data_IF_677051253692
#
_entry.id   IF_677051253692
#
_cell.length_a   1.000
_cell.length_b   1.000
_cell.length_c   1.000
_cell.angle_alpha   90.00
_cell.angle_beta   90.00
_cell.angle_gamma   90.00
#
_symmetry.space_group_name_H-M   'P 1'
#
loop_
_entity.id
_entity.type
_entity.pdbx_description
1 polymer ?
#
# COMPACT_ATOMS: atom_id res chain seq x y z
N UNK A 1 17.86 3.34 -0.99
CA UNK A 1 16.74 2.71 -1.52
C UNK A 1 15.56 3.43 -0.09
N UNK A 2 15.08 3.78 -1.33
CA UNK A 2 13.53 4.29 -0.63
C UNK A 2 12.48 3.46 -0.08
N UNK A 3 11.91 3.40 1.18
CA UNK A 3 11.52 2.77 1.64
C UNK A 3 10.06 2.81 2.06
N UNK A 4 9.05 2.29 1.87
CA UNK A 4 7.56 2.44 2.03
C UNK A 4 6.87 2.08 3.38
N UNK A 5 6.37 3.27 4.37
CA UNK A 5 5.31 2.85 5.43
C UNK A 5 4.05 2.76 5.38
N UNK A 6 3.34 1.90 5.82
CA UNK A 6 2.33 2.16 6.11
C UNK A 6 1.70 1.77 7.13
N UNK A 7 0.48 2.87 7.44
CA UNK A 7 0.21 2.76 9.57
C UNK A 7 -0.63 2.16 9.49
N UNK A 8 -1.07 0.79 10.28
CA UNK A 8 -2.18 -0.21 10.39
C UNK A 8 -3.05 0.80 11.33
N UNK A 9 -4.15 0.65 10.93
CA UNK A 9 -5.57 0.99 11.72
C UNK A 9 -5.63 0.87 13.08
N UNK A 10 -5.67 1.57 13.95
CA UNK A 10 -5.73 1.18 15.45
C UNK A 10 -6.77 -0.17 15.37
N UNK A 11 -7.71 -0.29 15.05
CA UNK A 11 -8.63 -1.77 15.08
C UNK A 11 -8.18 -3.35 14.03
N UNK A 12 -6.98 -2.95 13.58
CA UNK A 12 -6.55 -4.09 13.07
C UNK A 12 -5.49 -4.79 14.32
N UNK A 13 -6.10 -6.27 14.36
CA UNK A 13 -5.71 -7.02 15.69
C UNK A 13 -4.92 -8.25 14.68
N UNK A 14 -3.36 -8.85 15.21
CA UNK A 14 -2.93 -10.13 14.87
C UNK A 14 -4.21 -10.97 15.05
N UNK A 15 -4.26 -12.35 14.53
CA UNK A 15 -3.53 -11.93 13.06
C UNK A 15 -4.37 -11.49 11.90
N UNK A 16 -3.47 -10.89 10.76
CA UNK A 16 -3.88 -10.20 9.60
C UNK A 16 -3.20 -10.85 8.87
N UNK A 17 -3.58 -10.42 7.56
CA UNK A 17 -3.15 -10.87 6.25
C UNK A 17 -2.88 -9.48 5.49
N UNK A 18 -1.83 -8.89 4.54
CA UNK A 18 -1.57 -7.85 4.20
C UNK A 18 -1.64 -8.17 2.35
N UNK A 19 -2.01 -7.63 1.82
CA UNK A 19 -2.35 -7.27 -0.08
C UNK A 19 -1.77 -6.23 -0.37
N UNK A 20 -0.80 -6.57 -1.46
CA UNK A 20 -0.43 -4.72 -2.38
C UNK A 20 -1.09 -5.75 -3.39
N UNK A 21 -2.16 -4.36 -3.91
CA UNK A 21 -2.58 -4.96 -5.25
C UNK A 21 -3.05 -6.16 -5.32
N UNK A 22 -3.95 -6.55 -4.01
CA UNK A 22 -4.44 -7.85 -4.28
C UNK A 22 -3.83 -9.09 -4.09
N UNK A 23 -2.14 -8.97 -4.28
CA UNK A 23 -0.87 -9.97 -3.81
C UNK A 23 -0.62 -9.85 -2.77
N UNK A 24 -0.67 -11.04 -1.55
CA UNK A 24 -0.88 -11.58 -0.20
C UNK A 24 1.17 -11.23 -0.13
N UNK A 25 1.31 -10.89 0.75
CA UNK A 25 2.15 -10.41 1.31
C UNK A 25 2.75 -10.66 2.45
N UNK A 26 4.14 -11.70 3.09
CA UNK A 26 4.86 -12.23 3.94
C UNK A 26 5.18 -11.07 5.04
N UNK A 27 5.64 -11.48 6.09
CA UNK A 27 6.10 -10.17 7.14
C UNK A 27 7.58 -11.44 7.20
N UNK A 28 8.37 -10.52 7.93
CA UNK A 28 9.98 -10.76 7.49
C UNK A 28 10.44 -11.12 6.38
N UNK A 29 9.98 -11.23 4.58
CA UNK A 29 10.07 -11.39 3.53
C UNK A 29 9.91 -10.43 2.87
N UNK A 30 8.58 -9.85 2.58
CA UNK A 30 7.85 -8.78 1.80
C UNK A 30 8.39 -7.29 3.05
N UNK A 31 7.58 -7.13 4.04
CA UNK A 31 7.59 -6.26 5.05
C UNK A 31 7.63 -6.46 6.25
N UNK A 32 8.24 -5.76 7.14
CA UNK A 32 8.37 -5.86 9.04
C UNK A 32 7.34 -5.02 8.95
N UNK A 33 7.07 -5.63 10.51
CA UNK A 33 5.97 -4.74 11.72
C UNK A 33 6.67 -3.80 13.02
N UNK A 34 6.78 -2.23 12.77
CA UNK A 34 7.33 -1.68 13.51
C UNK A 34 6.38 -0.75 14.43
N UNK A 35 6.32 -0.97 15.83
CA UNK A 35 5.27 0.22 16.31
C UNK A 35 4.11 0.55 15.31
N UNK A 36 2.90 -0.60 15.31
CA UNK A 36 2.04 -1.04 14.46
C UNK A 36 1.94 -0.14 12.58
N UNK A 37 3.31 -0.22 12.30
CA UNK A 37 3.74 0.50 10.82
C UNK A 37 4.35 -0.87 10.46
N UNK A 38 3.85 -1.64 8.88
CA UNK A 38 4.50 -2.13 7.93
C UNK A 38 5.53 -1.29 7.10
N UNK A 39 6.42 -2.08 7.65
CA UNK A 39 7.66 -1.14 6.97
C UNK A 39 7.97 -2.38 5.90
N UNK A 40 8.23 -1.86 4.71
CA UNK A 40 8.27 -2.51 3.03
C UNK A 40 10.02 -2.05 2.63
N UNK A 41 10.74 -3.23 2.17
CA UNK A 41 12.19 -2.89 2.13
C UNK A 41 11.76 -1.86 0.45
N UNK A 42 10.68 -2.30 -0.40
CA UNK A 42 11.03 -1.52 -1.70
C UNK A 42 10.12 -0.36 -1.15
N UNK A 43 10.03 0.41 -1.90
CA UNK A 43 9.12 1.92 -3.02
C UNK A 43 8.28 1.47 -3.25
N UNK A 44 6.98 1.51 -2.91
CA UNK A 44 5.70 1.14 -3.49
C UNK A 44 5.30 2.71 -3.76
N UNK A 45 5.03 2.67 -5.00
CA UNK A 45 4.76 4.18 -6.17
C UNK A 45 3.34 4.53 -5.59
N UNK A 46 3.24 5.73 -4.79
CA UNK A 46 1.87 6.03 -4.90
C UNK A 46 1.95 7.30 -5.98
N UNK A 47 2.17 7.13 -7.06
CA UNK A 47 2.06 8.72 -8.06
C UNK A 47 1.23 9.68 -7.40
N UNK A 48 1.48 10.72 -6.48
CA UNK A 48 0.32 12.03 -6.29
C UNK A 48 0.32 12.70 -7.73
N UNK A 49 1.20 12.94 -8.50
CA UNK A 49 1.36 14.25 -9.60
C UNK A 49 1.06 13.55 -11.22
N UNK A 50 0.29 13.08 -11.15
CA UNK A 50 -0.20 12.86 -12.98
C UNK A 50 -1.63 13.54 -13.53
N UNK A 51 -1.18 14.70 -14.44
CA UNK A 51 -2.47 14.30 -15.40
C UNK A 51 -3.16 15.89 -16.22
N UNK A 52 -1.35 16.77 -16.84
CA UNK A 52 -1.92 17.13 -18.09
C UNK A 52 -1.52 16.64 -19.22
N UNK A 53 -0.57 15.66 -18.94
CA UNK A 53 -0.19 14.74 -20.27
C UNK A 53 -0.88 13.55 -20.56
N UNK A 54 -1.75 13.20 -19.31
CA UNK A 54 -2.65 11.83 -19.20
C UNK A 54 -3.96 12.17 -19.66
N UNK A 55 -4.37 13.56 -19.44
CA UNK A 55 -5.39 13.90 -20.09
C UNK A 55 -5.41 14.05 -22.18
N UNK A 56 -3.73 14.65 -21.91
CA UNK A 56 -3.47 14.50 -23.30
C UNK A 56 -3.56 13.41 -23.76
N UNK A 57 -3.07 12.41 -23.85
CA UNK A 57 -2.89 11.23 -24.69
C UNK A 57 -4.66 10.30 -24.48
N UNK A 58 -5.15 10.01 -23.17
CA UNK A 58 -6.38 9.69 -22.76
C UNK A 58 -7.25 10.27 -23.93
N UNK A 59 -7.40 11.12 -23.96
CA UNK A 59 -8.40 11.54 -25.51
C UNK A 59 -7.91 11.02 -26.47
N UNK A 60 -6.99 10.28 -26.81
CA UNK A 60 -6.96 9.17 -27.86
C UNK A 60 -7.05 8.20 -27.81
N UNK A 61 -7.71 7.53 -26.96
CA UNK A 61 -8.23 5.92 -26.80
C UNK A 61 -6.68 5.07 -25.99
N UNK A 62 -5.43 5.58 -25.90
CA UNK A 62 -4.75 4.89 -25.18
C UNK A 62 -4.51 4.94 -23.50
N UNK A 63 -4.99 3.99 -23.16
CA UNK A 63 -5.56 3.69 -21.88
C UNK A 63 -4.25 3.76 -20.76
N UNK A 64 -3.89 5.20 -20.16
CA UNK A 64 -2.92 5.57 -19.54
C UNK A 64 -3.05 4.65 -17.69
N UNK A 65 -3.23 2.92 -17.58
CA UNK A 65 -3.10 2.60 -16.75
C UNK A 65 -1.95 3.24 -15.41
N UNK A 66 -2.53 4.37 -14.06
CA UNK A 66 -1.31 5.22 -13.69
C UNK A 66 -1.16 3.49 -12.31
N UNK A 67 0.03 3.45 -12.34
CA UNK A 67 0.74 2.45 -11.64
C UNK A 67 0.26 3.44 -9.65
N UNK A 68 -1.03 2.81 -8.90
CA UNK A 68 -1.25 3.25 -8.05
C UNK A 68 -1.65 1.70 -7.36
N UNK A 69 -0.20 1.63 -6.50
CA UNK A 69 -0.05 0.71 -5.29
C UNK A 69 -1.02 0.83 -4.26
N UNK A 70 -2.07 -0.05 -4.12
CA UNK A 70 -2.88 -0.22 -2.80
C UNK A 70 -2.44 -1.15 -1.85
N UNK A 71 -2.13 -0.71 -0.69
CA UNK A 71 -2.49 -1.57 0.69
C UNK A 71 -3.40 -2.09 1.12
N UNK A 72 -4.06 -3.34 1.18
CA UNK A 72 -5.04 -3.75 2.45
C UNK A 72 -4.75 -4.79 3.22
N UNK A 73 -5.39 -4.46 4.32
CA UNK A 73 -5.28 -5.90 5.24
C UNK A 73 -6.77 -6.62 5.45
N UNK A 74 -6.38 -7.62 5.94
CA UNK A 74 -7.38 -8.10 6.05
C UNK A 74 -7.46 -9.02 7.58
N UNK A 75 -8.57 -9.27 8.67
CA UNK A 75 -8.30 -9.46 10.32
C UNK A 75 -10.15 -10.11 10.52
N UNK A 76 -9.34 -11.05 11.81
CA UNK A 76 -10.82 -11.25 12.38
C UNK A 76 -10.70 -10.33 14.10
N UNK A 77 -12.53 -9.92 13.57
CA UNK A 77 -13.05 -9.42 15.21
C UNK A 77 -14.05 -10.49 15.81
N UNK A 78 -14.03 -11.41 16.63
CA UNK A 78 -14.98 -12.12 16.97
C UNK A 78 -15.28 -13.11 15.85
N UNK A 79 -14.28 -13.83 15.18
CA UNK A 79 -15.32 -14.91 14.06
C UNK A 79 -15.57 -14.12 12.88
N UNK A 80 -15.76 -12.71 12.69
CA UNK A 80 -15.80 -12.29 11.49
C UNK A 80 -15.19 -11.45 10.48
N UNK A 81 -14.66 -11.51 9.44
CA UNK A 81 -13.80 -11.17 8.38
C UNK A 81 -13.87 -9.72 8.58
N UNK A 82 -13.24 -9.06 8.45
CA UNK A 82 -13.00 -6.70 8.47
C UNK A 82 -11.27 -6.86 7.26
N UNK A 83 -11.86 -6.35 6.25
CA UNK A 83 -10.93 -5.43 5.51
C UNK A 83 -10.41 -3.88 5.62
N UNK A 84 -9.42 -3.45 5.73
CA UNK A 84 -9.07 -1.97 5.33
C UNK A 84 -8.79 -1.47 4.23
N UNK A 85 -9.20 -1.04 3.61
CA UNK A 85 -8.91 -0.95 2.38
C UNK A 85 -7.89 0.41 1.67
N UNK A 86 -6.94 0.88 0.48
CA UNK A 86 -6.42 1.58 0.48
C UNK A 86 -5.66 1.97 1.21
N UNK A 87 -4.84 1.59 2.51
CA UNK A 87 -4.49 1.98 3.74
C UNK A 87 -3.46 3.12 2.99
N UNK A 88 -2.93 4.31 3.73
CA UNK A 88 -2.07 5.27 3.35
C UNK A 88 -0.37 4.51 3.08
N UNK A 89 0.00 5.36 2.14
CA UNK A 89 1.67 5.02 1.81
C UNK A 89 2.25 6.00 2.07
N UNK A 90 3.32 5.99 2.80
CA UNK A 90 4.37 6.97 3.34
C UNK A 90 5.31 6.54 2.94
N UNK A 91 5.99 7.70 1.24
CA UNK A 91 7.28 7.21 1.57
C UNK A 91 8.89 7.80 2.37
N UNK A 92 9.16 6.98 2.63
CA UNK A 92 10.57 7.59 3.77
C UNK A 92 11.87 7.07 3.24
N UNK A 93 12.26 8.52 2.96
CA UNK A 93 14.06 8.73 2.70
C UNK A 93 14.90 8.08 3.54
N UNK A 94 15.73 7.18 3.93
CA UNK A 94 16.30 7.36 5.12
C UNK A 94 17.49 7.83 5.20
N UNK A 95 17.22 9.12 4.35
CA UNK A 95 18.47 10.40 3.80
C UNK A 95 18.08 11.78 4.70
N UNK A 96 17.08 12.14 5.78
CA UNK A 96 17.15 13.07 6.67
C UNK A 96 17.71 13.17 7.94
#
# INVERSE_FOLDING_TARGET
>A
MQRSRVRLPAAVRPPYTVFVNGVEQREGVDYEVVDGVLEFAVSLQKEKRLSIWRWFWGAWGIGTYGKNDQVDVAWQVGGRPRIAHALDIEVHDPQA
#
